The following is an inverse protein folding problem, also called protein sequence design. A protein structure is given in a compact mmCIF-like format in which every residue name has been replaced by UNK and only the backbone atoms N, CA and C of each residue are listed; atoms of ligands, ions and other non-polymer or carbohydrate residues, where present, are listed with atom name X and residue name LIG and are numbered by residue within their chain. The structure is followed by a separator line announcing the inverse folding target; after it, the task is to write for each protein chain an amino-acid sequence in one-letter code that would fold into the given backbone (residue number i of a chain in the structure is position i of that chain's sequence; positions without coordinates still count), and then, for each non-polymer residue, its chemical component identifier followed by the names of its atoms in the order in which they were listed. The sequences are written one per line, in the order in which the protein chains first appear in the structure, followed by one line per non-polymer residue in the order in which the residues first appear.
data_IF_805096807914
#
_entry.id   IF_805096807914
#
_cell.length_a   1.000
_cell.length_b   1.000
_cell.length_c   1.000
_cell.angle_alpha   90.00
_cell.angle_beta   90.00
_cell.angle_gamma   90.00
#
_symmetry.space_group_name_H-M   'P 1'
#
loop_
_entity.id
_entity.type
_entity.pdbx_description
1 polymer ?
#
# COMPACT_ATOMS: atom_id res chain seq x y z
N UNK A 1 4.89 0.02 -33.65
CA UNK A 1 3.43 0.18 -33.37
C UNK A 1 4.08 0.59 -31.78
N UNK A 2 3.55 2.07 -31.30
CA UNK A 2 3.38 2.55 -29.87
C UNK A 2 2.63 1.63 -28.87
N UNK A 3 2.66 1.10 -28.30
CA UNK A 3 1.95 0.29 -27.08
C UNK A 3 1.42 1.30 -26.55
N UNK A 4 0.29 1.86 -26.18
CA UNK A 4 -0.47 2.55 -25.30
C UNK A 4 -0.10 2.16 -23.61
N UNK A 5 0.47 1.19 -23.26
CA UNK A 5 0.46 0.97 -21.92
C UNK A 5 2.21 1.14 -21.64
N UNK A 6 3.01 1.78 -22.46
CA UNK A 6 4.29 1.77 -22.15
C UNK A 6 4.90 3.04 -21.49
N UNK A 7 4.21 4.30 -20.91
CA UNK A 7 4.16 5.09 -20.36
C UNK A 7 3.50 4.96 -19.22
N UNK A 8 2.60 4.03 -18.90
CA UNK A 8 2.09 3.44 -17.70
C UNK A 8 2.54 4.03 -16.21
N UNK A 9 3.11 4.94 -15.67
CA UNK A 9 3.69 5.39 -14.33
C UNK A 9 2.60 5.27 -13.34
N UNK A 10 2.66 3.54 -12.91
CA UNK A 10 1.73 3.86 -11.59
C UNK A 10 2.00 4.19 -10.55
N UNK A 11 1.03 4.55 -10.06
CA UNK A 11 1.61 4.94 -8.60
C UNK A 11 0.53 4.70 -7.56
N UNK A 12 1.81 4.01 -6.05
CA UNK A 12 0.62 2.95 -5.20
C UNK A 12 0.50 3.97 -4.26
N UNK A 13 -0.82 3.92 -3.35
CA UNK A 13 -0.99 5.20 -2.18
C UNK A 13 -1.40 4.26 -1.23
N UNK A 14 -1.26 3.68 0.21
CA UNK A 14 -1.75 2.92 1.28
C UNK A 14 -3.33 4.31 1.38
N UNK A 15 -4.71 4.13 1.44
CA UNK A 15 -5.70 4.29 0.96
C UNK A 15 -6.00 4.91 2.77
N UNK A 16 -6.04 3.28 3.32
CA UNK A 16 -6.27 3.64 4.90
C UNK A 16 -6.07 4.82 5.55
N UNK A 17 -5.53 6.00 6.29
CA UNK A 17 -4.71 7.25 6.82
C UNK A 17 -4.32 6.67 7.94
N UNK A 18 -4.94 5.75 9.15
CA UNK A 18 -4.31 4.88 10.27
C UNK A 18 -3.30 4.17 9.75
N UNK A 19 -3.72 3.76 8.80
CA UNK A 19 -2.62 2.75 8.12
C UNK A 19 -1.15 3.22 7.85
N UNK A 20 -1.05 4.45 7.32
CA UNK A 20 0.08 5.49 7.10
C UNK A 20 0.92 5.35 8.04
N UNK A 21 0.99 5.70 9.83
CA UNK A 21 1.49 6.11 10.43
C UNK A 21 2.05 4.50 10.75
N UNK A 22 1.49 3.73 10.50
CA UNK A 22 2.67 2.09 10.93
C UNK A 22 3.50 1.80 9.98
N UNK A 23 2.81 1.96 8.14
CA UNK A 23 3.30 1.15 6.93
C UNK A 23 3.19 2.68 6.00
N UNK A 24 4.20 1.68 4.99
CA UNK A 24 4.47 2.93 3.94
C UNK A 24 4.85 2.34 3.01
N UNK A 25 3.91 2.50 1.44
CA UNK A 25 4.35 1.81 0.35
C UNK A 25 5.07 2.69 -0.34
N UNK A 26 5.82 2.10 -1.47
CA UNK A 26 6.55 2.75 -2.42
C UNK A 26 6.03 3.18 -3.37
N UNK A 27 5.78 4.49 -3.66
CA UNK A 27 4.52 4.92 -4.58
C UNK A 27 4.93 4.14 -6.32
N UNK A 28 6.59 4.13 -6.60
CA UNK A 28 6.82 3.41 -7.62
C UNK A 28 7.11 2.17 -8.04
N UNK A 29 7.90 1.60 -6.84
CA UNK A 29 7.78 -0.01 -6.72
C UNK A 29 6.44 -0.61 -6.15
N UNK A 30 6.05 -0.28 -5.51
CA UNK A 30 4.76 -1.20 -4.61
C UNK A 30 5.64 -1.27 -3.02
N UNK A 31 6.74 -1.62 -3.10
CA UNK A 31 7.13 -2.10 -1.83
C UNK A 31 6.22 -1.52 -0.69
N UNK A 32 6.15 -2.37 0.42
CA UNK A 32 5.73 -2.39 1.48
C UNK A 32 6.58 -2.30 2.36
N UNK A 33 6.73 -1.04 3.49
CA UNK A 33 7.60 -0.89 4.78
C UNK A 33 6.71 -0.91 5.80
N UNK A 34 7.42 -1.36 7.29
CA UNK A 34 7.23 -0.91 8.40
C UNK A 34 7.78 0.47 8.59
N UNK A 35 6.91 0.93 9.18
CA UNK A 35 7.79 3.00 9.64
C UNK A 35 8.25 2.76 10.93
N UNK A 36 7.16 1.70 11.94
CA UNK A 36 7.94 1.63 13.50
C UNK A 36 7.87 0.50 13.35
N UNK A 37 8.76 -0.10 14.40
CA UNK A 37 9.36 -1.38 15.18
C UNK A 37 7.99 -2.38 15.73
N UNK A 38 7.39 -3.08 14.80
CA UNK A 38 5.93 -3.79 15.17
C UNK A 38 6.65 -4.88 16.11
N UNK A 39 6.71 -4.63 17.37
CA UNK A 39 7.14 -5.34 18.62
C UNK A 39 6.50 -6.27 18.92
N UNK A 40 6.48 -7.42 18.57
CA UNK A 40 5.41 -8.79 19.11
C UNK A 40 4.87 -8.62 20.53
N UNK A 41 6.13 -8.64 21.37
CA UNK A 41 5.77 -8.48 22.90
C UNK A 41 5.00 -7.04 23.89
N UNK A 42 5.34 -6.27 22.55
CA UNK A 42 4.55 -4.71 23.47
C UNK A 42 3.65 -4.55 22.81
N UNK A 43 2.83 -5.28 21.42
CA UNK A 43 1.25 -4.98 21.20
C UNK A 43 0.38 -6.19 21.68
N UNK A 44 1.10 -6.99 22.92
CA UNK A 44 -0.25 -7.97 23.54
C UNK A 44 -0.53 -6.82 24.65
N UNK A 45 -1.70 -7.31 24.93
CA UNK A 45 -2.63 -8.03 24.39
C UNK A 45 -3.38 -7.29 23.26
N UNK A 46 -3.15 -6.26 22.93
CA UNK A 46 -4.02 -4.87 22.24
C UNK A 46 -4.40 -5.54 20.28
N UNK A 47 -3.35 -5.86 19.90
CA UNK A 47 -3.57 -5.81 18.25
C UNK A 47 -2.10 -6.47 18.01
N UNK A 48 -2.06 -7.39 17.10
CA UNK A 48 -1.25 -8.14 16.38
C UNK A 48 -1.19 -7.88 14.81
N UNK A 49 -2.43 -7.87 14.62
CA UNK A 49 -2.75 -7.89 12.53
C UNK A 49 -3.72 -6.57 12.05
N UNK A 50 -2.88 -5.94 10.90
CA UNK A 50 -3.88 -5.12 10.71
C UNK A 50 -4.28 -5.39 9.34
N UNK A 51 -5.33 -4.58 8.57
CA UNK A 51 -6.14 -4.74 7.59
C UNK A 51 -6.23 -3.43 7.13
N UNK A 52 -5.55 -3.20 5.77
CA UNK A 52 -5.60 -1.77 5.29
C UNK A 52 -5.93 -1.88 3.65
N UNK A 53 -6.34 -1.27 3.12
CA UNK A 53 -6.31 -1.17 1.81
C UNK A 53 -5.20 -0.21 0.97
N UNK A 54 -4.24 -0.53 0.16
CA UNK A 54 -3.48 0.02 -0.64
C UNK A 54 -4.63 0.30 -2.31
N UNK A 55 -4.04 1.29 -3.08
CA UNK A 55 -4.76 1.53 -4.16
C UNK A 55 -3.80 2.12 -5.50
N UNK A 56 -3.57 1.38 -6.37
CA UNK A 56 -2.60 1.67 -7.76
C UNK A 56 -3.65 2.96 -8.55
N UNK A 57 -3.02 3.45 -9.26
CA UNK A 57 -3.56 4.83 -9.79
C UNK A 57 -2.53 4.59 -10.99
N UNK A 58 -3.15 4.69 -12.74
CA UNK A 58 -2.32 5.33 -13.61
C UNK A 58 -2.13 6.40 -13.42
N UNK A 59 -0.66 7.30 -14.12
CA UNK A 59 -0.63 8.47 -14.05
C UNK A 59 -0.81 8.92 -15.57
N UNK A 60 -1.23 8.25 -16.39
CA UNK A 60 -1.97 8.75 -17.62
C UNK A 60 -2.88 9.60 -17.50
N UNK A 61 -3.30 10.69 -18.73
CA UNK A 61 -4.01 11.51 -18.05
C UNK A 61 -5.72 10.97 -18.55
N UNK A 62 -6.20 9.69 -17.91
CA UNK A 62 -7.67 9.05 -17.32
C UNK A 62 -8.23 8.33 -18.46
N UNK A 63 -7.98 7.16 -18.20
CA UNK A 63 -8.94 5.65 -18.50
C UNK A 63 -9.28 5.02 -17.27
N UNK A 64 -8.57 4.61 -16.63
CA UNK A 64 -8.59 3.67 -15.69
C UNK A 64 -9.13 3.89 -14.07
N UNK A 65 -9.90 3.05 -13.60
CA UNK A 65 -10.58 3.34 -11.82
C UNK A 65 -9.28 3.27 -11.42
N UNK A 66 -8.94 3.63 -10.26
CA UNK A 66 -8.08 2.63 -8.95
C UNK A 66 -8.13 1.95 -8.70
N UNK A 67 -6.95 0.70 -8.94
CA UNK A 67 -7.01 -1.05 -9.03
C UNK A 67 -7.16 -0.85 -7.02
N UNK A 68 -7.80 -1.50 -6.55
CA UNK A 68 -7.69 -1.68 -4.66
C UNK A 68 -7.28 -2.81 -4.59
N UNK A 69 -6.59 -2.84 -3.75
CA UNK A 69 -6.15 -4.59 -2.85
C UNK A 69 -6.29 -4.15 -1.43
N UNK A 70 -6.59 -5.39 -0.46
CA UNK A 70 -6.61 -5.63 1.01
C UNK A 70 -5.62 -6.40 1.00
N UNK A 71 -4.61 -5.28 2.11
CA UNK A 71 -3.38 -6.30 2.61
C UNK A 71 -3.69 -6.36 3.92
N UNK A 72 -3.67 -7.47 4.58
CA UNK A 72 -3.12 -8.19 5.84
C UNK A 72 -1.98 -8.51 6.28
N UNK A 73 -1.52 -7.54 7.57
CA UNK A 73 -0.55 -8.07 7.95
C UNK A 73 -0.20 -8.60 9.48
N UNK A 74 0.18 -9.14 9.87
CA UNK A 74 0.19 -10.18 11.04
C UNK A 74 1.82 -10.15 11.47
N UNK A 75 1.89 -9.70 12.87
CA UNK A 75 3.15 -10.04 13.41
C UNK A 75 2.73 -11.44 14.34
N UNK A 76 4.26 -12.28 14.31
CA UNK A 76 4.14 -13.36 14.79
C UNK A 76 5.31 -13.70 15.72
#
# INVERSE_FOLDING_TARGET
ALDPDLDANVTYRIRTEEARELFAVNPLTGELKVLHSLDFEKLLPNRTTWTFVVEAVDGGSGKMPPGLASVTVTVL
#
